data_IF_632959717619
#
_entry.id   IF_632959717619
#
_cell.length_a   1.000
_cell.length_b   1.000
_cell.length_c   1.000
_cell.angle_alpha   90.00
_cell.angle_beta   90.00
_cell.angle_gamma   90.00
#
_symmetry.space_group_name_H-M   'P 1'
#
loop_
_entity.id
_entity.type
_entity.pdbx_description
1 polymer ?
#
# COMPACT_ATOMS: atom_id res chain seq x y z
N UNK A 1 39.02 -37.98 51.96
CA UNK A 1 39.42 -37.22 50.96
C UNK A 1 38.59 -37.12 49.66
N UNK A 2 38.06 -35.92 48.68
CA UNK A 2 37.44 -35.26 48.41
C UNK A 2 36.91 -36.18 46.95
N UNK A 3 35.49 -36.51 47.04
CA UNK A 3 34.48 -36.46 45.62
C UNK A 3 34.61 -34.95 44.60
N UNK A 4 35.48 -35.52 43.43
CA UNK A 4 35.58 -34.83 42.49
C UNK A 4 34.21 -35.06 41.65
N UNK A 5 33.17 -34.33 42.08
CA UNK A 5 32.02 -34.02 41.10
C UNK A 5 32.68 -33.15 39.68
N UNK A 6 32.34 -33.70 38.75
CA UNK A 6 32.69 -32.73 37.22
C UNK A 6 31.59 -31.95 37.12
N UNK A 7 31.62 -30.81 36.94
CA UNK A 7 30.68 -29.58 36.66
C UNK A 7 30.05 -29.91 35.42
N UNK A 8 29.32 -30.83 35.23
CA UNK A 8 28.31 -31.48 33.78
C UNK A 8 27.40 -30.16 33.63
N UNK A 9 27.31 -29.34 34.31
CA UNK A 9 26.22 -27.98 34.11
C UNK A 9 26.76 -27.04 33.30
N UNK A 10 28.10 -26.53 33.44
CA UNK A 10 29.09 -25.35 32.98
C UNK A 10 28.83 -25.18 31.76
N UNK A 11 29.42 -26.62 30.94
CA UNK A 11 29.56 -26.23 29.69
C UNK A 11 27.94 -26.22 28.63
N UNK A 12 26.86 -26.96 29.45
CA UNK A 12 25.56 -27.09 29.07
C UNK A 12 25.34 -25.49 28.53
N UNK A 13 25.87 -24.45 30.07
CA UNK A 13 25.01 -23.36 29.76
C UNK A 13 25.94 -22.30 29.39
N UNK A 14 27.19 -22.65 28.89
CA UNK A 14 27.82 -22.11 28.21
C UNK A 14 27.31 -22.42 26.02
N UNK A 15 27.21 -23.13 25.96
CA UNK A 15 26.50 -23.74 24.65
C UNK A 15 25.29 -23.53 24.30
N UNK A 16 24.60 -23.14 26.04
CA UNK A 16 22.63 -22.42 25.94
C UNK A 16 22.71 -20.94 25.09
N UNK A 17 23.93 -20.26 26.49
CA UNK A 17 23.77 -18.66 25.97
C UNK A 17 24.59 -18.37 24.57
N UNK A 18 25.86 -19.12 24.27
CA UNK A 18 26.43 -19.05 23.07
C UNK A 18 25.42 -19.31 21.19
N UNK A 19 24.31 -20.43 21.79
CA UNK A 19 23.40 -20.46 20.83
C UNK A 19 22.59 -19.66 20.72
N UNK A 20 22.02 -18.78 22.43
CA UNK A 20 20.79 -17.95 22.00
C UNK A 20 21.30 -16.48 21.43
N UNK A 21 22.80 -16.48 21.93
CA UNK A 21 23.03 -15.09 21.27
C UNK A 21 23.74 -15.44 19.55
N UNK A 22 23.49 -16.40 19.35
CA UNK A 22 23.90 -16.40 17.78
C UNK A 22 22.36 -16.17 17.61
N UNK A 23 21.53 -17.17 17.89
CA UNK A 23 20.22 -16.58 17.35
C UNK A 23 19.62 -15.31 17.11
N UNK A 24 19.83 -14.48 18.29
CA UNK A 24 19.68 -13.03 18.57
C UNK A 24 20.66 -12.25 17.31
N UNK A 25 21.51 -12.33 16.92
CA UNK A 25 22.29 -11.72 15.52
C UNK A 25 21.52 -12.35 14.72
N UNK A 26 21.59 -13.44 14.24
CA UNK A 26 20.56 -14.03 12.90
C UNK A 26 19.76 -12.89 12.90
N UNK A 27 18.35 -13.37 13.93
CA UNK A 27 17.50 -12.40 14.17
C UNK A 27 17.19 -10.84 13.63
N UNK A 28 18.49 -10.35 14.36
CA UNK A 28 18.46 -9.00 14.15
C UNK A 28 19.05 -8.72 12.46
N UNK A 29 19.89 -9.18 12.12
CA UNK A 29 20.34 -9.39 10.65
C UNK A 29 19.42 -9.41 9.71
N UNK A 30 18.53 -10.17 9.92
CA UNK A 30 17.41 -10.52 8.99
C UNK A 30 16.20 -9.40 8.78
N UNK A 31 16.30 -9.37 10.01
CA UNK A 31 14.98 -8.03 10.57
C UNK A 31 15.46 -7.02 9.38
N UNK A 32 17.18 -6.25 10.00
CA UNK A 32 17.37 -5.36 9.57
C UNK A 32 17.97 -5.64 7.45
N UNK A 33 17.79 -6.75 7.16
CA UNK A 33 17.92 -6.99 5.91
C UNK A 33 16.64 -6.68 5.19
N UNK A 34 15.24 -7.47 5.93
CA UNK A 34 14.11 -7.33 5.51
C UNK A 34 13.43 -5.72 5.35
N UNK A 35 14.11 -5.27 6.31
CA UNK A 35 13.34 -3.94 6.48
C UNK A 35 13.89 -2.45 5.64
N UNK A 36 15.19 -3.20 4.97
CA UNK A 36 16.10 -2.34 3.99
C UNK A 36 15.51 -2.79 2.54
N UNK A 37 15.55 -4.04 2.49
CA UNK A 37 14.78 -4.33 1.11
C UNK A 37 13.70 -3.74 0.89
N UNK A 38 12.16 -3.85 1.82
CA UNK A 38 10.95 -3.26 1.65
C UNK A 38 10.89 -1.90 1.60
N UNK A 39 12.15 -1.01 2.21
CA UNK A 39 12.53 0.44 1.99
C UNK A 39 12.71 1.05 0.53
N UNK A 40 13.95 -0.10 0.12
CA UNK A 40 14.37 -0.19 -1.21
C UNK A 40 13.03 0.12 -2.52
N UNK A 41 12.58 -1.20 -2.35
CA UNK A 41 11.38 -1.44 -2.38
C UNK A 41 10.28 -0.66 -3.59
N UNK A 42 10.03 0.14 -2.28
CA UNK A 42 9.13 1.11 -1.49
C UNK A 42 9.32 2.25 -2.42
N UNK A 43 10.91 2.85 -2.32
CA UNK A 43 11.59 4.29 -2.68
C UNK A 43 11.35 3.19 -5.05
N UNK A 44 11.93 2.33 -5.18
CA UNK A 44 11.40 1.76 -6.26
C UNK A 44 10.10 1.97 -7.05
N UNK A 45 9.24 1.52 -6.20
CA UNK A 45 7.95 1.68 -6.72
C UNK A 45 7.49 3.22 -6.80
N UNK A 46 7.81 3.91 -5.58
CA UNK A 46 7.54 5.66 -5.74
C UNK A 46 8.20 6.13 -6.99
N UNK A 47 9.29 5.29 -7.37
CA UNK A 47 9.82 6.38 -8.47
C UNK A 47 8.96 5.73 -9.94
N UNK A 48 8.97 4.95 -10.48
CA UNK A 48 7.95 3.57 -11.02
C UNK A 48 6.61 5.12 -10.87
N UNK A 49 5.86 5.01 -10.41
CA UNK A 49 4.54 6.22 -9.90
C UNK A 49 4.90 6.94 -10.44
N UNK A 50 6.06 7.96 -10.28
CA UNK A 50 6.20 9.39 -10.69
C UNK A 50 5.50 9.50 -12.07
N UNK A 51 5.95 8.95 -13.02
CA UNK A 51 4.97 8.90 -14.66
C UNK A 51 3.41 8.55 -14.57
N UNK A 52 2.79 7.97 -13.18
CA UNK A 52 1.48 7.83 -13.37
C UNK A 52 0.23 8.94 -13.97
N UNK A 53 -0.90 8.55 -14.84
CA UNK A 53 -1.57 10.02 -14.50
C UNK A 53 -2.07 10.65 -13.77
N UNK A 54 -2.49 9.78 -12.57
CA UNK A 54 -3.03 10.72 -11.23
C UNK A 54 -1.91 12.12 -11.02
N UNK A 55 -0.79 11.83 -11.36
CA UNK A 55 0.43 13.27 -10.36
C UNK A 55 0.11 14.16 -11.42
N UNK A 56 -0.52 13.70 -12.89
CA UNK A 56 -0.83 15.36 -13.63
C UNK A 56 -2.21 15.64 -12.80
N UNK A 57 -2.54 17.28 -11.43
CA UNK A 57 -3.15 17.90 -11.76
C UNK A 57 -4.41 18.03 -12.52
N UNK A 58 -5.14 18.08 -11.96
CA UNK A 58 -6.95 17.83 -12.82
C UNK A 58 -6.81 19.51 -12.88
N UNK A 59 -6.82 20.07 -13.79
CA UNK A 59 -7.20 21.79 -13.96
C UNK A 59 -8.00 22.42 -15.00
N UNK A 60 -9.24 21.60 -13.60
CA UNK A 60 -10.58 21.79 -14.07
C UNK A 60 -11.22 22.94 -13.29
N UNK A 61 -12.35 23.74 -13.55
CA UNK A 61 -13.19 24.50 -12.98
C UNK A 61 -14.03 23.51 -11.92
N UNK A 62 -14.27 23.70 -10.84
CA UNK A 62 -15.26 23.94 -9.33
C UNK A 62 -16.90 23.92 -10.52
N UNK A 63 -17.09 22.82 -10.06
CA UNK A 63 -19.09 23.27 -10.56
C UNK A 63 -19.64 24.38 -10.20
N UNK A 64 -19.30 24.61 -9.02
CA UNK A 64 -20.27 25.99 -8.53
C UNK A 64 -19.52 27.27 -10.01
N UNK A 65 -18.60 27.21 -10.15
CA UNK A 65 -17.97 28.22 -10.93
C UNK A 65 -18.56 28.13 -12.30
N UNK A 66 -19.19 26.92 -13.03
CA UNK A 66 -19.93 26.76 -14.12
C UNK A 66 -20.97 26.32 -14.32
N UNK A 67 -21.32 25.47 -13.06
CA UNK A 67 -22.84 25.55 -12.71
C UNK A 67 -24.19 26.35 -12.79
N UNK A 68 -25.40 27.00 -13.14
CA UNK A 68 -26.63 26.97 -12.18
C UNK A 68 -26.69 26.71 -10.85
N UNK A 69 -27.91 27.51 -10.23
CA UNK A 69 -27.74 26.60 -8.74
C UNK A 69 -28.76 25.29 -9.24
N UNK A 70 -29.51 25.71 -10.09
CA UNK A 70 -30.47 24.37 -10.47
C UNK A 70 -29.92 22.94 -10.46
N UNK A 71 -28.80 23.74 -11.48
CA UNK A 71 -27.26 22.40 -11.91
C UNK A 71 -26.75 21.87 -11.12
N UNK A 72 -26.66 23.30 -10.12
CA UNK A 72 -25.55 22.90 -8.92
C UNK A 72 -26.25 21.83 -7.49
N UNK A 73 -27.79 22.03 -7.28
CA UNK A 73 -28.75 21.13 -6.46
C UNK A 73 -28.34 19.48 -7.40
N UNK A 74 -28.92 19.73 -8.46
CA UNK A 74 -29.04 18.35 -9.40
C UNK A 74 -27.75 17.70 -8.98
N UNK A 75 -26.44 18.55 -9.33
CA UNK A 75 -25.31 17.77 -9.35
C UNK A 75 -24.54 17.24 -7.84
N UNK A 76 -25.10 17.35 -6.78
CA UNK A 76 -25.03 17.52 -5.46
C UNK A 76 -26.35 16.02 -5.11
N UNK A 77 -27.02 15.85 -5.67
CA UNK A 77 -28.30 14.42 -5.73
C UNK A 77 -27.62 13.66 -6.65
N UNK A 78 -26.98 13.92 -7.46
CA UNK A 78 -26.48 12.64 -8.71
C UNK A 78 -25.09 12.49 -7.41
N UNK A 79 -24.24 13.09 -6.92
CA UNK A 79 -23.08 12.65 -6.27
C UNK A 79 -23.79 11.81 -4.94
N UNK A 80 -24.84 12.30 -4.25
CA UNK A 80 -25.16 11.28 -3.03
C UNK A 80 -25.45 10.01 -3.66
N UNK A 81 -26.42 10.20 -4.74
CA UNK A 81 -26.68 8.56 -5.63
C UNK A 81 -25.84 7.90 -5.37
N UNK A 82 -24.57 8.86 -6.25
CA UNK A 82 -23.49 7.83 -6.74
C UNK A 82 -22.97 7.09 -6.12
N UNK A 83 -22.48 7.88 -5.02
CA UNK A 83 -21.95 7.41 -3.39
C UNK A 83 -22.86 6.62 -2.67
N UNK A 84 -24.16 6.70 -2.78
CA UNK A 84 -25.11 5.46 -1.89
C UNK A 84 -24.94 4.07 -2.94
N UNK A 85 -24.67 4.20 -4.26
CA UNK A 85 -24.47 3.29 -5.04
C UNK A 85 -23.36 2.18 -5.21
N UNK A 86 -22.52 2.99 -4.86
CA UNK A 86 -21.51 2.73 -5.30
C UNK A 86 -20.33 2.29 -3.60
N UNK A 87 -20.57 3.16 -3.19
CA UNK A 87 -19.72 3.27 -1.49
C UNK A 87 -18.81 4.17 -1.87
N UNK A 88 -18.30 4.93 -2.75
CA UNK A 88 -16.92 5.52 -3.14
C UNK A 88 -17.11 6.60 -3.55
N UNK A 89 -16.82 8.43 -3.45
CA UNK A 89 -17.04 9.78 -3.87
C UNK A 89 -16.81 9.68 -5.49
N UNK A 90 -17.60 9.89 -5.86
CA UNK A 90 -17.49 10.40 -7.34
C UNK A 90 -16.91 11.30 -7.50
N UNK A 91 -15.99 11.69 -9.08
CA UNK A 91 -14.96 12.40 -9.01
C UNK A 91 -15.73 13.52 -10.25
N UNK A 92 -15.50 14.90 -10.10
CA UNK A 92 -16.06 15.96 -11.03
C UNK A 92 -14.92 16.22 -12.02
N UNK A 93 -15.17 15.81 -13.32
CA UNK A 93 -14.04 15.88 -14.39
C UNK A 93 -13.80 17.11 -15.22
N UNK A 94 -14.55 17.89 -14.32
CA UNK A 94 -14.91 19.46 -15.08
C UNK A 94 -16.25 19.72 -16.02
N UNK A 95 -16.81 18.86 -16.60
CA UNK A 95 -18.03 18.53 -16.79
C UNK A 95 -18.85 17.82 -16.35
N UNK A 96 -18.77 16.81 -15.91
CA UNK A 96 -19.47 15.86 -15.34
C UNK A 96 -19.35 15.00 -14.05
N UNK A 97 -19.59 14.33 -13.00
CA UNK A 97 -19.84 13.17 -12.17
C UNK A 97 -19.31 12.21 -12.75
N UNK A 98 -18.25 11.28 -11.88
CA UNK A 98 -17.96 10.21 -13.07
C UNK A 98 -17.53 9.16 -11.79
N UNK A 99 -18.26 7.95 -12.45
CA UNK A 99 -17.80 6.72 -10.75
C UNK A 99 -15.92 6.74 -10.66
N UNK A 100 -15.91 6.82 -8.90
CA UNK A 100 -14.45 6.77 -8.55
C UNK A 100 -13.31 5.74 -9.30
N UNK A 101 -14.35 4.41 -9.18
CA UNK A 101 -13.02 3.55 -9.82
C UNK A 101 -12.88 3.85 -11.52
N UNK A 102 -13.75 4.06 -12.80
CA UNK A 102 -13.15 4.78 -13.77
C UNK A 102 -12.65 5.82 -13.41
N UNK A 103 -12.37 6.95 -12.99
CA UNK A 103 -11.61 8.00 -12.97
C UNK A 103 -10.20 7.66 -12.67
N UNK A 104 -9.94 6.62 -11.45
CA UNK A 104 -8.39 5.84 -11.05
C UNK A 104 -8.09 4.74 -12.03
N UNK A 105 -9.30 4.02 -13.11
CA UNK A 105 -8.73 3.01 -13.51
C UNK A 105 -7.12 2.92 -14.30
N UNK A 106 -7.00 4.20 -14.99
CA UNK A 106 -5.91 3.90 -15.75
C UNK A 106 -4.77 4.10 -15.02
N UNK A 107 -4.45 4.39 -13.57
CA UNK A 107 -3.62 4.59 -12.29
C UNK A 107 -3.61 3.51 -11.75
N UNK A 108 -4.59 2.86 -11.84
CA UNK A 108 -3.95 1.84 -10.92
C UNK A 108 -3.60 0.29 -11.96
N UNK A 109 -4.06 0.57 -13.10
CA UNK A 109 -3.37 0.04 -14.64
C UNK A 109 -1.95 0.00 -14.51
N UNK A 110 -1.55 1.42 -14.12
CA UNK A 110 -0.07 1.32 -14.36
C UNK A 110 0.62 1.14 -13.05
N UNK A 111 -0.21 1.10 -11.88
CA UNK A 111 0.59 0.51 -10.62
C UNK A 111 0.63 -0.65 -10.84
N UNK A 112 -0.28 -1.42 -11.67
CA UNK A 112 0.27 -2.92 -11.46
C UNK A 112 1.23 -3.07 -12.94
N UNK A 113 1.68 -2.60 -13.49
CA UNK A 113 2.93 -2.59 -14.50
C UNK A 113 3.99 -2.31 -13.53
N UNK A 114 4.20 -1.35 -13.05
CA UNK A 114 4.99 -1.20 -11.78
C UNK A 114 5.28 -2.30 -10.78
N UNK A 115 4.38 -2.72 -10.23
CA UNK A 115 4.45 -4.25 -9.51
C UNK A 115 5.29 -5.31 -10.33
N UNK A 116 4.33 -5.45 -11.28
CA UNK A 116 5.20 -6.49 -12.24
C UNK A 116 6.93 -6.30 -12.72
N UNK A 117 6.68 -5.04 -12.70
CA UNK A 117 8.55 -4.39 -12.77
C UNK A 117 9.50 -4.45 -11.81
N UNK A 118 9.05 -4.68 -10.72
CA UNK A 118 9.31 -4.46 -9.32
C UNK A 118 9.54 -6.09 -8.43
N UNK A 119 8.89 -6.83 -9.25
CA UNK A 119 8.24 -8.10 -8.41
C UNK A 119 7.45 -8.15 -7.64
N UNK A 120 6.70 -7.16 -7.17
CA UNK A 120 5.72 -6.78 -5.81
C UNK A 120 4.74 -7.72 -6.30
N UNK A 121 4.25 -8.73 -5.42
CA UNK A 121 3.20 -9.87 -5.81
C UNK A 121 2.46 -9.78 -4.54
N UNK A 122 2.60 -9.14 -3.02
CA UNK A 122 1.53 -8.42 -1.88
C UNK A 122 2.45 -7.21 -1.54
N UNK A 123 1.46 -6.01 -2.52
CA UNK A 123 1.84 -4.85 -2.10
C UNK A 123 1.97 -4.42 -0.29
N UNK A 124 0.86 -4.76 -0.11
CA UNK A 124 0.65 -4.64 1.47
C UNK A 124 1.58 -5.13 2.77
N UNK A 125 2.44 -6.08 2.31
CA UNK A 125 3.59 -6.49 2.98
C UNK A 125 4.88 -6.59 2.48
N UNK A 126 4.95 -5.67 1.24
CA UNK A 126 6.35 -5.96 0.61
C UNK A 126 6.56 -4.12 0.18
N UNK A 127 5.67 -3.05 0.42
CA UNK A 127 5.34 -2.13 0.71
C UNK A 127 5.64 -0.96 2.35
N UNK A 128 5.26 -0.01 2.03
CA UNK A 128 5.44 0.68 3.55
C UNK A 128 4.17 2.11 2.89
N UNK A 129 4.25 2.80 3.93
CA UNK A 129 3.29 3.59 4.15
C UNK A 129 2.11 3.92 3.37
N UNK A 130 2.24 5.14 2.37
CA UNK A 130 0.64 5.28 1.48
C UNK A 130 1.02 4.02 0.64
N UNK A 131 1.62 3.72 -0.07
CA UNK A 131 1.67 2.43 -0.73
C UNK A 131 1.47 1.33 -0.69
N UNK A 132 1.52 0.80 0.88
CA UNK A 132 1.00 -0.23 1.30
C UNK A 132 -0.49 -0.22 1.48
N UNK A 133 -1.72 0.38 0.80
CA UNK A 133 -2.51 0.79 1.16
C UNK A 133 -3.20 -0.22 -0.09
N UNK A 134 -4.87 -0.54 0.18
CA UNK A 134 -5.22 -1.60 -0.43
C UNK A 134 -5.68 -1.08 -1.63
N UNK A 135 -6.25 0.72 -1.85
CA UNK A 135 -5.77 1.08 -3.24
C UNK A 135 -4.65 0.94 -4.30
N UNK A 136 -3.87 0.53 -4.13
CA UNK A 136 -2.27 0.22 -4.98
C UNK A 136 -2.71 -0.72 -5.54
N UNK A 137 -3.14 -2.03 -4.72
CA UNK A 137 -3.42 -3.17 -4.60
C UNK A 137 -4.64 -3.57 -6.20
N UNK A 138 -4.30 -3.87 -7.53
CA UNK A 138 -5.42 -3.99 -8.09
C UNK A 138 -6.34 -5.61 -7.71
N UNK A 139 -5.81 -6.36 -7.06
CA UNK A 139 -6.65 -7.47 -6.85
C UNK A 139 -7.65 -7.21 -5.16
N UNK A 140 -7.41 -6.25 -4.40
CA UNK A 140 -7.56 -5.82 -3.54
C UNK A 140 -9.93 -5.82 -3.96
N UNK A 141 -9.97 -5.51 -2.68
CA UNK A 141 -11.81 -5.74 -2.46
C UNK A 141 -12.48 -4.34 -2.95
N UNK A 142 -11.24 -3.01 -3.23
CA UNK A 142 -11.79 -1.89 -3.57
C UNK A 142 -12.28 -1.93 -5.11
N UNK A 143 -10.87 -2.88 -5.82
CA UNK A 143 -11.18 -2.50 -7.17
C UNK A 143 -12.11 -3.32 -7.87
N UNK A 144 -11.98 -4.95 -7.11
CA UNK A 144 -13.37 -5.96 -7.40
C UNK A 144 -14.69 -5.89 -7.34
N UNK A 145 -15.52 -5.96 -8.27
CA UNK A 145 -16.99 -5.90 -8.08
C UNK A 145 -17.33 -6.75 -6.97
N UNK A 146 -18.29 -5.98 -6.39
CA UNK A 146 -19.13 -7.32 -5.20
C UNK A 146 -19.95 -7.85 -5.80
N UNK A 147 -19.24 -9.19 -5.52
CA UNK A 147 -20.53 -10.37 -6.78
C UNK A 147 -21.82 -10.05 -5.83
#
# INVERSE_FOLDING_TARGET
MDNTREPAGHLSAIIAIGLLLIGLVVFGVVQQKASSHQAELTKGFEACMESAPFKQALKVPRPEAVLTNEQLQANFDAFDQMLKETGLPPIWNGKTLVPWKEFHKSSIEFASQCHGQLGIDQPQRQLKGTYAKPVWDPNSSIWRQTD
#
